data_IF_126690084670
#
_entry.id   IF_126690084670
#
_cell.length_a   1.000
_cell.length_b   1.000
_cell.length_c   1.000
_cell.angle_alpha   90.00
_cell.angle_beta   90.00
_cell.angle_gamma   90.00
#
_symmetry.space_group_name_H-M   'P 1'
#
loop_
_entity.id
_entity.type
_entity.pdbx_description
1 polymer ?
#
# COMPACT_ATOMS: atom_id res chain seq x y z
N UNK A 1 -26.38 9.83 -8.60
CA UNK A 1 -26.41 8.79 -7.68
C UNK A 1 -25.24 8.12 -8.21
N UNK A 2 -25.03 7.55 -9.58
CA UNK A 2 -24.22 6.41 -10.23
C UNK A 2 -23.14 7.22 -10.28
N UNK A 3 -22.73 8.51 -10.30
CA UNK A 3 -21.21 9.42 -10.76
C UNK A 3 -21.24 10.21 -9.51
N UNK A 4 -21.81 10.17 -8.13
CA UNK A 4 -20.69 10.43 -7.11
C UNK A 4 -20.47 9.23 -6.35
N UNK A 5 -21.17 7.97 -6.36
CA UNK A 5 -20.47 6.92 -6.04
C UNK A 5 -19.06 6.46 -6.47
N UNK A 6 -19.23 6.25 -8.15
CA UNK A 6 -18.03 6.66 -8.75
C UNK A 6 -16.76 7.41 -8.06
N UNK A 7 -16.98 9.22 -8.34
CA UNK A 7 -16.16 9.80 -7.70
C UNK A 7 -15.12 9.76 -6.23
N UNK A 8 -16.64 8.88 -5.30
CA UNK A 8 -16.16 8.90 -4.33
C UNK A 8 -15.41 7.19 -3.94
N UNK A 9 -15.68 6.34 -4.94
CA UNK A 9 -15.05 5.40 -4.79
C UNK A 9 -13.14 5.12 -5.18
N UNK A 10 -13.05 5.98 -6.35
CA UNK A 10 -11.79 7.24 -6.96
C UNK A 10 -10.91 7.75 -5.72
N UNK A 11 -11.95 8.48 -4.73
CA UNK A 11 -11.07 9.16 -3.59
C UNK A 11 -10.84 8.32 -2.85
N UNK A 12 -11.48 7.13 -2.41
CA UNK A 12 -11.19 6.33 -1.43
C UNK A 12 -9.99 5.40 -2.03
N UNK A 13 -10.01 4.97 -3.32
CA UNK A 13 -8.59 4.46 -3.70
C UNK A 13 -7.58 5.03 -3.68
N UNK A 14 -7.50 6.56 -4.71
CA UNK A 14 -6.01 7.20 -4.11
C UNK A 14 -5.84 7.70 -3.00
N UNK A 15 -6.82 7.83 -1.75
CA UNK A 15 -6.27 7.98 -0.26
C UNK A 15 -5.75 7.02 0.26
N UNK A 16 -6.71 6.14 0.23
CA UNK A 16 -5.93 4.49 0.64
C UNK A 16 -4.49 3.95 0.11
N UNK A 17 -4.27 4.29 -0.80
CA UNK A 17 -3.23 4.59 -1.76
C UNK A 17 -2.07 5.27 -1.36
N UNK A 18 -2.71 6.67 -0.98
CA UNK A 18 -1.07 7.46 -0.69
C UNK A 18 -1.36 7.26 0.70
N UNK A 19 -2.30 7.00 1.18
CA UNK A 19 -1.86 6.65 3.11
C UNK A 19 -1.10 5.83 3.25
N UNK A 20 -0.95 4.47 2.63
CA UNK A 20 -0.52 3.36 2.61
C UNK A 20 1.31 3.33 1.43
N UNK A 21 1.35 3.81 1.13
CA UNK A 21 2.64 4.19 -0.05
C UNK A 21 3.35 5.02 0.88
N UNK A 22 2.60 6.48 1.15
CA UNK A 22 3.18 7.40 1.98
C UNK A 22 3.89 7.03 3.62
N UNK A 23 3.36 6.02 4.27
CA UNK A 23 3.58 5.83 5.62
C UNK A 23 4.51 4.89 5.49
N UNK A 24 4.44 3.88 4.53
CA UNK A 24 5.80 3.21 4.10
C UNK A 24 7.09 3.86 3.74
N UNK A 25 6.71 4.83 2.64
CA UNK A 25 7.89 5.68 2.27
C UNK A 25 8.46 6.42 3.39
N UNK A 26 7.54 7.23 4.34
CA UNK A 26 7.98 7.80 5.64
C UNK A 26 8.94 6.41 6.90
N UNK A 27 8.02 5.32 6.74
CA UNK A 27 8.95 4.96 8.08
C UNK A 27 9.90 3.75 7.53
N UNK A 28 10.01 3.59 5.92
CA UNK A 28 11.64 3.36 5.80
C UNK A 28 12.81 4.57 5.31
N UNK A 29 12.41 6.00 5.04
CA UNK A 29 13.21 6.74 4.87
C UNK A 29 13.17 8.03 5.81
N UNK A 30 12.75 7.85 6.73
CA UNK A 30 12.66 8.86 8.12
C UNK A 30 12.58 8.25 9.38
N UNK A 31 11.80 7.25 9.50
CA UNK A 31 11.21 6.40 11.20
C UNK A 31 12.70 5.28 10.94
N UNK A 32 12.71 4.99 10.33
CA UNK A 32 14.09 3.68 10.34
C UNK A 32 15.37 4.66 10.73
N UNK A 33 15.89 5.48 9.71
CA UNK A 33 17.01 5.80 10.35
C UNK A 33 17.00 7.19 11.91
N UNK A 34 16.08 7.18 11.71
CA UNK A 34 15.92 8.00 13.38
C UNK A 34 16.40 7.15 14.33
N UNK A 35 14.87 6.02 14.50
CA UNK A 35 15.49 4.64 15.19
C UNK A 35 16.73 4.11 15.46
N UNK A 36 17.32 4.07 14.26
CA UNK A 36 19.34 4.15 14.33
C UNK A 36 20.00 4.93 14.84
N UNK A 37 19.44 5.96 15.26
CA UNK A 37 20.37 7.25 16.13
C UNK A 37 20.10 6.79 17.88
N UNK A 38 19.06 6.13 18.33
CA UNK A 38 18.86 5.75 19.52
C UNK A 38 19.66 4.39 20.60
N UNK A 39 19.57 4.89 21.38
CA UNK A 39 19.89 3.05 21.78
C UNK A 39 18.74 1.81 22.06
N UNK A 40 19.77 0.83 21.40
CA UNK A 40 18.68 -0.13 21.47
C UNK A 40 17.14 -0.55 21.74
N UNK A 41 17.36 -0.65 23.42
CA UNK A 41 15.91 -0.47 24.06
C UNK A 41 15.55 0.78 23.66
N UNK A 42 15.60 2.14 23.41
CA UNK A 42 14.52 3.25 23.46
C UNK A 42 14.77 2.74 21.65
N UNK A 43 14.81 2.06 20.50
CA UNK A 43 14.78 2.22 19.50
C UNK A 43 13.50 1.24 19.41
N UNK A 44 13.81 0.08 20.41
CA UNK A 44 12.58 -1.03 19.81
C UNK A 44 11.47 -0.53 20.62
N UNK A 45 11.51 0.26 21.65
CA UNK A 45 9.95 0.55 22.33
C UNK A 45 9.33 1.51 21.38
N UNK A 46 10.55 2.84 20.67
CA UNK A 46 9.44 3.53 19.69
C UNK A 46 8.97 2.77 19.01
N UNK A 47 9.67 1.71 17.72
CA UNK A 47 9.36 1.09 16.70
C UNK A 47 8.04 -0.11 17.02
N UNK A 48 8.37 -0.13 18.34
CA UNK A 48 6.65 -0.98 18.67
C UNK A 48 5.66 -0.63 18.87
N UNK A 49 5.65 0.72 19.65
CA UNK A 49 4.56 1.87 19.73
C UNK A 49 3.76 2.18 18.50
N UNK A 50 4.90 2.75 17.36
CA UNK A 50 4.92 3.11 16.27
C UNK A 50 4.14 2.27 15.46
N UNK A 51 4.43 1.01 14.90
CA UNK A 51 3.69 0.18 14.84
C UNK A 51 2.62 -0.50 15.26
N UNK A 52 2.21 -0.14 16.49
CA UNK A 52 0.88 -0.61 17.07
C UNK A 52 0.04 1.04 16.91
N UNK A 53 0.41 1.85 16.56
CA UNK A 53 -0.07 3.32 16.05
C UNK A 53 -0.46 3.33 14.46
N UNK A 54 0.21 2.87 13.84
CA UNK A 54 0.25 2.53 12.39
C UNK A 54 -0.95 1.37 11.68
N UNK A 55 -0.76 0.54 12.55
CA UNK A 55 -1.70 -0.57 12.72
C UNK A 55 -3.25 -0.60 12.17
N UNK A 56 -4.32 0.41 12.68
CA UNK A 56 -5.61 0.82 12.45
C UNK A 56 -5.39 1.11 10.88
N UNK A 57 -4.32 2.58 10.81
CA UNK A 57 -4.18 2.65 9.24
C UNK A 57 -4.31 1.95 7.97
N UNK A 58 -3.09 1.09 8.73
CA UNK A 58 -2.74 -0.07 7.50
C UNK A 58 -4.13 -0.76 7.01
N UNK A 59 -5.08 -0.95 7.93
CA UNK A 59 -6.17 -1.94 7.71
C UNK A 59 -7.02 -1.05 7.11
N UNK A 60 -7.63 0.15 7.48
CA UNK A 60 -8.58 0.92 6.90
C UNK A 60 -8.23 1.25 5.53
N UNK A 61 -6.80 1.27 5.01
CA UNK A 61 -6.09 1.41 3.94
C UNK A 61 -6.39 0.46 3.18
N UNK A 62 -5.70 -0.62 3.72
CA UNK A 62 -6.44 -1.79 2.69
C UNK A 62 -7.14 -2.69 2.54
N UNK A 63 -8.48 -2.16 3.40
CA UNK A 63 -9.45 -2.58 3.19
C UNK A 63 -10.37 -1.30 2.51
N UNK A 64 -10.20 0.19 1.92
CA UNK A 64 -9.97 0.90 1.41
C UNK A 64 -9.99 0.44 -0.15
N UNK A 65 -8.63 0.32 -0.56
CA UNK A 65 -8.21 -0.25 -1.45
C UNK A 65 -8.60 -1.69 -2.01
N UNK A 66 -9.39 -2.76 -1.25
CA UNK A 66 -9.85 -3.74 -1.96
C UNK A 66 -11.49 -3.71 -1.93
N UNK A 67 -12.30 -2.66 -1.39
CA UNK A 67 -13.37 -2.17 -2.12
C UNK A 67 -13.47 -1.22 -3.18
N UNK A 68 -12.71 -0.71 -3.32
CA UNK A 68 -12.61 0.51 -4.13
C UNK A 68 -12.25 -0.09 -4.85
N UNK A 69 -11.24 -1.08 -5.59
CA UNK A 69 -10.32 -1.57 -6.30
C UNK A 69 -11.07 -2.83 -6.99
N UNK A 70 -12.10 -3.65 -5.65
CA UNK A 70 -13.29 -4.31 -6.59
C UNK A 70 -14.39 -3.51 -7.32
N UNK A 71 -14.85 -2.56 -6.86
CA UNK A 71 -15.86 -1.76 -7.29
C UNK A 71 -15.26 -1.16 -9.04
N UNK A 72 -14.20 -0.92 -9.18
CA UNK A 72 -13.55 -0.44 -10.08
C UNK A 72 -13.24 -1.66 -11.08
N UNK A 73 -12.71 -2.94 -10.85
CA UNK A 73 -13.26 -3.99 -11.61
C UNK A 73 -13.89 -4.45 -12.32
N UNK A 74 -15.45 -4.15 -11.40
CA UNK A 74 -16.58 -4.51 -11.91
C UNK A 74 -17.27 -3.33 -12.73
N UNK A 75 -17.19 -2.15 -12.35
CA UNK A 75 -17.53 -1.37 -13.51
C UNK A 75 -16.98 -1.00 -14.73
N UNK A 76 -15.61 -0.98 -14.84
CA UNK A 76 -14.68 -1.04 -15.77
C UNK A 76 -14.02 -2.24 -16.14
N UNK A 77 -14.83 -3.21 -17.19
CA UNK A 77 -14.24 -4.62 -17.32
C UNK A 77 -13.44 -4.42 -18.18
N UNK A 78 -12.07 -4.25 -18.27
CA UNK A 78 -11.51 -3.75 -19.17
C UNK A 78 -12.02 -4.99 -20.44
N UNK A 79 -11.19 -5.22 -21.64
CA UNK A 79 -11.72 -5.92 -23.55
C UNK A 79 -10.36 -6.19 -23.45
N UNK A 80 -8.97 -6.48 -23.43
CA UNK A 80 -7.87 -6.68 -24.08
C UNK A 80 -7.07 -7.83 -23.19
N UNK A 81 -6.74 -8.91 -23.76
CA UNK A 81 -5.51 -9.78 -23.13
C UNK A 81 -4.52 -8.93 -21.85
N UNK A 82 -3.88 -8.11 -23.03
CA UNK A 82 -2.98 -7.06 -22.47
C UNK A 82 -3.71 -6.50 -21.13
N UNK A 83 -4.70 -5.69 -20.84
CA UNK A 83 -5.64 -5.43 -20.08
C UNK A 83 -5.57 -6.22 -18.82
N UNK A 84 -6.08 -7.75 -19.25
CA UNK A 84 -6.19 -8.60 -17.90
C UNK A 84 -4.45 -8.77 -17.14
N UNK A 85 -3.90 -9.73 -18.25
CA UNK A 85 -2.36 -9.48 -17.71
C UNK A 85 -1.87 -8.61 -17.26
N UNK A 86 -1.55 -7.34 -17.30
CA UNK A 86 -1.58 -6.46 -16.58
C UNK A 86 -2.26 -6.16 -15.25
N UNK A 87 -3.48 -6.50 -14.76
CA UNK A 87 -4.07 -5.98 -14.12
C UNK A 87 -4.12 -7.26 -12.93
N UNK A 88 -3.78 -8.34 -13.62
CA UNK A 88 -3.31 -9.87 -12.95
C UNK A 88 -2.24 -9.19 -12.02
N UNK A 89 -0.78 -8.58 -12.51
CA UNK A 89 0.29 -8.43 -12.29
C UNK A 89 0.14 -7.39 -11.18
N UNK A 90 -0.43 -6.32 -11.38
CA UNK A 90 -1.18 -5.31 -10.54
C UNK A 90 -1.77 -5.79 -9.26
N UNK A 91 -2.21 -6.94 -9.34
CA UNK A 91 -3.11 -7.29 -7.97
C UNK A 91 -2.39 -8.18 -7.32
N UNK A 92 -1.60 -8.94 -8.18
CA UNK A 92 -0.41 -9.69 -7.17
C UNK A 92 0.65 -8.83 -6.15
N UNK A 93 1.40 -7.76 -7.43
CA UNK A 93 2.00 -6.84 -6.63
C UNK A 93 1.60 -5.84 -5.15
N UNK A 94 -0.11 -6.00 -5.77
CA UNK A 94 -0.54 -5.10 -4.18
C UNK A 94 -1.24 -6.19 -3.60
N UNK A 95 -1.26 -7.67 -3.47
CA UNK A 95 -0.90 -8.27 -2.45
C UNK A 95 0.20 -8.41 -1.53
N UNK A 96 1.38 -8.40 -2.79
CA UNK A 96 2.28 -8.59 -1.83
C UNK A 96 2.81 -7.11 -0.66
N UNK A 97 1.94 -6.11 -1.58
CA UNK A 97 2.35 -4.65 -0.26
C UNK A 97 1.53 -4.72 0.64
N UNK A 98 0.25 -5.26 0.51
CA UNK A 98 -0.82 -5.47 1.64
C UNK A 98 0.05 -6.50 3.04
N UNK A 99 0.35 -7.38 2.62
CA UNK A 99 1.03 -8.68 3.26
C UNK A 99 2.36 -7.89 3.96
N UNK A 100 3.14 -7.43 3.40
CA UNK A 100 3.87 -6.79 3.81
C UNK A 100 3.66 -5.44 5.05
N UNK A 101 2.94 -4.60 4.61
CA UNK A 101 1.89 -3.67 5.35
C UNK A 101 1.69 -4.19 6.77
N UNK A 102 0.84 -5.07 6.72
CA UNK A 102 0.48 -6.18 8.03
C UNK A 102 2.11 -6.92 8.82
N UNK A 103 2.77 -7.24 7.92
CA UNK A 103 3.76 -7.81 8.28
C UNK A 103 5.08 -6.82 8.96
N UNK A 104 5.19 -5.72 8.85
CA UNK A 104 5.21 -4.80 9.17
C UNK A 104 5.11 -3.91 10.61
N UNK A 105 3.95 -4.25 11.12
CA UNK A 105 3.23 -3.69 12.21
C UNK A 105 3.49 -4.87 13.16
N UNK A 106 3.52 -6.26 12.55
CA UNK A 106 4.25 -6.87 13.64
C UNK A 106 5.36 -6.56 14.53
N UNK A 107 5.13 -6.72 15.78
CA UNK A 107 6.01 -6.95 17.08
C UNK A 107 7.15 -7.77 16.67
N UNK A 108 8.56 -7.02 16.82
CA UNK A 108 9.78 -8.54 16.87
C UNK A 108 10.16 -8.90 15.38
N UNK A 109 10.01 -7.69 14.38
CA UNK A 109 10.29 -7.73 12.87
C UNK A 109 12.02 -7.25 12.41
N UNK A 110 12.72 -8.27 12.78
CA UNK A 110 13.97 -7.92 12.40
C UNK A 110 14.30 -7.44 10.54
N UNK A 111 13.70 -7.89 9.97
CA UNK A 111 13.27 -7.40 8.24
C UNK A 111 12.49 -6.65 7.66
N UNK A 112 12.30 -5.68 9.00
CA UNK A 112 11.44 -4.10 8.70
C UNK A 112 11.53 -3.15 7.40
N UNK A 113 13.11 -3.00 7.96
CA UNK A 113 13.46 -2.25 6.76
C UNK A 113 13.75 -2.73 5.12
N UNK A 114 14.07 -4.06 4.77
CA UNK A 114 14.51 -4.99 4.04
C UNK A 114 12.91 -4.94 3.24
N UNK A 115 11.93 -5.60 3.94
CA UNK A 115 10.29 -5.50 3.62
C UNK A 115 9.57 -4.41 3.04
N UNK A 116 10.08 -3.11 3.69
CA UNK A 116 9.49 -1.85 3.72
C UNK A 116 10.31 -1.14 2.32
N UNK A 117 11.47 -1.66 2.09
CA UNK A 117 12.14 -1.42 0.34
C UNK A 117 11.05 -1.84 -0.62
N UNK A 118 11.18 -3.67 -0.65
CA UNK A 118 10.48 -4.45 -1.63
C UNK A 118 8.83 -3.96 -1.74
N UNK A 119 8.25 -3.59 -0.09
CA UNK A 119 6.54 -3.09 -0.81
C UNK A 119 7.14 -1.64 -1.57
N UNK A 120 8.11 -0.69 -1.51
CA UNK A 120 7.48 1.00 -2.11
C UNK A 120 8.14 0.00 -3.46
N UNK A 121 9.11 -0.56 -3.61
CA UNK A 121 9.30 -0.86 -5.19
C UNK A 121 8.17 -1.67 -5.78
N UNK A 122 7.23 -2.59 -5.17
CA UNK A 122 6.17 -3.21 -5.68
C UNK A 122 5.42 -2.19 -5.70
N UNK A 123 5.19 -1.25 -4.88
CA UNK A 123 4.12 -0.37 -4.93
C UNK A 123 4.24 0.93 -6.00
N UNK A 124 5.73 1.30 -6.22
CA UNK A 124 6.01 1.99 -7.33
C UNK A 124 5.64 1.90 -8.49
N UNK A 125 5.84 0.23 -8.83
CA UNK A 125 5.14 -0.69 -9.95
C UNK A 125 3.72 -0.89 -10.35
N UNK A 126 3.14 -0.84 -9.00
CA UNK A 126 1.48 -1.04 -9.09
C UNK A 126 1.10 0.73 -9.51
N UNK A 127 1.91 1.95 -9.40
CA UNK A 127 1.88 2.94 -9.67
C UNK A 127 1.63 3.18 -11.47
N UNK A 128 2.83 2.63 -11.71
CA UNK A 128 3.39 2.91 -13.30
C UNK A 128 2.62 1.56 -13.85
N UNK A 129 1.98 0.38 -13.51
CA UNK A 129 1.42 -0.42 -13.99
C UNK A 129 -0.33 0.79 -13.86
N UNK A 130 -0.41 1.36 -13.25
CA UNK A 130 -1.80 1.74 -12.95
C UNK A 130 -1.86 3.31 -13.96
N UNK A 131 -0.74 3.88 -14.20
CA UNK A 131 -0.87 4.61 -15.36
C UNK A 131 -0.91 4.86 -16.56
N UNK A 132 -0.28 3.49 -16.86
CA UNK A 132 -0.20 2.58 -17.89
C UNK A 132 -1.57 2.10 -19.15
N UNK A 133 -2.50 1.38 -18.08
CA UNK A 133 -3.47 0.19 -17.83
C UNK A 133 -4.65 1.90 -18.10
N UNK A 134 -4.48 3.15 -17.61
CA UNK A 134 -5.48 3.72 -18.25
C UNK A 134 -4.74 4.87 -19.39
N UNK A 135 -3.90 4.48 -19.90
CA UNK A 135 -4.03 5.18 -21.27
C UNK A 135 -4.48 3.99 -22.10
N UNK A 136 -4.20 2.99 -21.79
CA UNK A 136 -4.73 2.27 -23.30
C UNK A 136 -6.37 1.37 -22.63
N UNK A 137 -6.62 1.81 -21.94
CA UNK A 137 -7.93 1.71 -21.32
C UNK A 137 -8.85 2.94 -21.23
#
# INVERSE_FOLDING_TARGET
>A
MGDVLFVIMRWLHFSSMAALIGGLLYGRLVMIPAIGSLSPEAGESLAGKAAGAYRPMVLAAVCGLIVSGTYNILTNPGHTVTYHMLLGVKLLLALHVFAVAFLITAPHNPRRARMMTGALISGLIVVAIAAYLRRIF
#
